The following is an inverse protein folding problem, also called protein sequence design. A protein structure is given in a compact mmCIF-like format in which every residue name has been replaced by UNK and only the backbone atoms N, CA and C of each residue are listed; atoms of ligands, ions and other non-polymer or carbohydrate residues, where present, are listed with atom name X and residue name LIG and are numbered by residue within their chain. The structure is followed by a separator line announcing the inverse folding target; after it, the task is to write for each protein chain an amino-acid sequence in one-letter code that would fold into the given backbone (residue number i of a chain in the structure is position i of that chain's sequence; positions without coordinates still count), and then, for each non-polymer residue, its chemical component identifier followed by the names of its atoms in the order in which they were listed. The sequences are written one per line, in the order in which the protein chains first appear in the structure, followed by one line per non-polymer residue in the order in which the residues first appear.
data_IF_475113934041
#
_entry.id   IF_475113934041
#
_cell.length_a   1.000
_cell.length_b   1.000
_cell.length_c   1.000
_cell.angle_alpha   90.00
_cell.angle_beta   90.00
_cell.angle_gamma   90.00
#
_symmetry.space_group_name_H-M   'P 1'
#
loop_
_entity.id
_entity.type
_entity.pdbx_description
1 polymer ?
#
# COMPACT_ATOMS: atom_id res chain seq x y z
N UNK A 1 13.68 8.52 -4.66
CA UNK A 1 14.83 7.96 -3.85
C UNK A 1 15.12 8.59 -2.78
N UNK A 2 15.61 8.52 -2.07
CA UNK A 2 16.42 9.08 -1.05
C UNK A 2 18.03 9.03 -1.63
N UNK A 3 18.65 10.58 -1.14
CA UNK A 3 19.78 10.56 -1.81
C UNK A 3 20.88 10.18 -1.15
N UNK A 4 20.63 9.42 0.35
CA UNK A 4 21.92 9.30 1.05
C UNK A 4 21.93 7.36 0.82
N UNK A 5 20.67 7.00 0.76
CA UNK A 5 20.71 5.09 0.62
C UNK A 5 20.11 4.56 -0.84
N UNK A 6 19.52 5.61 -1.52
CA UNK A 6 19.19 5.17 -2.60
C UNK A 6 17.34 4.65 -2.30
N UNK A 7 17.41 4.30 -1.08
CA UNK A 7 15.60 3.90 -0.84
C UNK A 7 14.54 4.05 -1.46
N UNK A 8 13.47 3.49 -1.98
CA UNK A 8 12.26 3.85 -2.41
C UNK A 8 11.22 3.76 -1.26
N UNK A 9 10.24 4.78 -0.91
CA UNK A 9 9.61 4.56 0.61
C UNK A 9 8.46 4.67 0.49
N UNK A 10 8.32 3.47 -0.38
CA UNK A 10 6.87 3.00 -0.19
C UNK A 10 5.94 3.50 0.71
N UNK A 11 6.08 2.84 2.10
CA UNK A 11 5.19 3.31 3.24
C UNK A 11 5.14 4.80 3.67
N UNK A 12 6.50 5.42 3.50
CA UNK A 12 6.70 6.96 3.93
C UNK A 12 5.45 7.43 2.44
N UNK A 13 5.61 7.44 1.43
CA UNK A 13 4.58 7.66 0.10
C UNK A 13 3.10 7.37 0.60
N UNK A 14 2.85 6.42 0.76
CA UNK A 14 1.67 6.21 1.21
C UNK A 14 0.93 7.05 2.48
N UNK A 15 1.93 6.98 4.18
CA UNK A 15 1.04 7.72 5.11
C UNK A 15 1.07 9.01 4.68
N UNK A 16 2.12 9.56 3.89
CA UNK A 16 2.01 11.33 3.05
C UNK A 16 1.07 11.46 2.03
N UNK A 17 0.87 10.14 1.14
CA UNK A 17 -0.96 10.27 0.66
C UNK A 17 -1.86 10.25 1.35
N UNK A 18 -2.21 9.52 2.46
CA UNK A 18 -3.25 9.96 3.50
C UNK A 18 -3.35 11.06 4.31
N UNK A 19 -2.16 11.47 4.71
CA UNK A 19 -2.08 13.03 5.15
C UNK A 19 -2.89 13.74 4.46
N UNK A 20 -2.20 14.13 3.22
CA UNK A 20 -2.37 14.85 2.10
C UNK A 20 -4.06 14.75 1.79
N UNK A 21 -4.84 13.35 1.96
CA UNK A 21 -6.30 13.59 1.34
C UNK A 21 -7.20 14.02 2.68
N UNK A 22 -6.56 13.63 3.73
CA UNK A 22 -6.73 13.85 5.74
C UNK A 22 -6.82 15.30 5.78
N UNK A 23 -6.07 15.85 5.26
CA UNK A 23 -6.02 17.84 5.85
C UNK A 23 -6.46 18.77 4.95
N UNK A 24 -6.12 18.15 3.44
CA UNK A 24 -6.31 19.09 2.25
C UNK A 24 -7.88 18.14 1.48
N UNK A 25 -7.58 17.16 0.83
CA UNK A 25 -8.56 16.28 0.28
C UNK A 25 -8.48 16.61 -1.36
N UNK A 26 -9.59 17.54 -1.85
CA UNK A 26 -10.02 18.09 -3.17
C UNK A 26 -8.62 19.41 -3.32
N UNK A 27 -8.64 20.15 -2.29
CA UNK A 27 -8.00 21.24 -2.64
C UNK A 27 -6.03 20.96 -3.08
N UNK A 28 -5.97 19.45 -3.19
CA UNK A 28 -4.30 18.78 -3.64
C UNK A 28 -4.88 17.95 -4.43
N UNK A 29 -5.70 17.42 -5.16
CA UNK A 29 -5.81 16.72 -6.00
C UNK A 29 -5.00 16.60 -6.58
N UNK A 30 -3.79 17.54 -7.31
CA UNK A 30 -2.82 17.56 -8.13
C UNK A 30 -1.69 16.70 -7.58
N UNK A 31 -1.73 16.95 -6.44
CA UNK A 31 -0.89 15.87 -5.55
C UNK A 31 -0.95 14.66 -4.85
N UNK A 32 -2.22 14.36 -4.65
CA UNK A 32 -3.02 13.12 -4.52
C UNK A 32 -2.49 12.30 -5.94
N UNK A 33 -2.99 12.65 -7.20
CA UNK A 33 -2.29 11.72 -8.16
C UNK A 33 -0.87 11.47 -8.78
N UNK A 34 -0.31 12.47 -8.30
CA UNK A 34 1.23 12.60 -8.33
C UNK A 34 1.91 11.44 -7.41
N UNK A 35 1.08 11.13 -6.30
CA UNK A 35 1.51 9.94 -5.21
C UNK A 35 1.09 8.77 -5.52
N UNK A 36 -0.55 8.83 -6.10
CA UNK A 36 -1.17 7.30 -6.80
C UNK A 36 0.21 7.37 -7.58
N UNK A 37 0.47 8.12 -8.82
CA UNK A 37 0.97 7.07 -9.71
C UNK A 37 2.48 6.74 -9.24
N UNK A 38 3.22 7.67 -8.55
CA UNK A 38 4.53 7.17 -7.95
C UNK A 38 4.48 5.69 -7.30
N UNK A 39 3.58 5.36 -6.58
CA UNK A 39 3.41 4.06 -6.03
C UNK A 39 2.60 3.01 -6.77
N UNK A 40 1.74 3.39 -7.52
CA UNK A 40 1.44 2.30 -8.99
C UNK A 40 2.64 1.79 -9.67
N UNK A 41 3.58 2.57 -9.42
CA UNK A 41 5.06 2.54 -10.78
C UNK A 41 5.71 1.22 -9.50
N UNK A 42 5.90 1.58 -8.59
CA UNK A 42 6.46 0.59 -7.61
C UNK A 42 5.27 -0.80 -7.50
N UNK A 43 4.74 -1.32 -7.40
CA UNK A 43 3.91 -2.15 -7.47
C UNK A 43 4.80 -3.86 -7.87
N UNK A 44 4.90 -4.71 -7.81
CA UNK A 44 5.76 -5.38 -7.90
C UNK A 44 4.40 -6.76 -9.06
N UNK A 45 4.88 -7.29 -10.26
CA UNK A 45 4.13 -8.38 -10.59
C UNK A 45 2.92 -9.36 -9.67
N UNK A 46 3.34 -9.60 -8.69
CA UNK A 46 2.38 -10.26 -7.61
C UNK A 46 1.28 -9.14 -7.21
N UNK A 47 1.50 -8.00 -7.52
CA UNK A 47 0.72 -7.15 -6.31
C UNK A 47 1.57 -6.31 -5.10
N UNK A 48 2.78 -6.85 -4.47
CA UNK A 48 3.14 -6.23 -3.43
C UNK A 48 3.65 -4.83 -3.54
N UNK A 49 3.68 -4.42 -2.43
CA UNK A 49 5.00 -3.69 -2.47
C UNK A 49 6.06 -3.94 -1.21
N UNK A 50 7.19 -3.61 -1.51
CA UNK A 50 8.73 -3.76 -0.67
C UNK A 50 8.81 -3.01 0.87
N UNK A 51 9.19 -3.45 1.63
CA UNK A 51 9.61 -3.12 3.07
C UNK A 51 11.25 -3.12 2.23
N UNK A 52 11.71 -1.94 3.10
CA UNK A 52 12.87 -1.28 2.24
C UNK A 52 13.59 -0.59 3.08
N UNK A 53 14.46 -1.40 3.63
CA UNK A 53 15.94 -0.63 4.67
C UNK A 53 17.44 -0.99 3.59
N UNK A 54 18.74 -0.40 4.49
CA UNK A 54 19.52 0.15 3.34
C UNK A 54 20.21 -1.32 3.30
N UNK A 55 19.48 -2.40 4.16
CA UNK A 55 20.13 -3.74 3.67
C UNK A 55 19.12 -4.67 3.28
N UNK A 56 17.90 -4.45 3.35
CA UNK A 56 16.59 -5.20 2.96
C UNK A 56 15.68 -4.21 1.98
N UNK A 57 14.56 -5.63 0.97
CA UNK A 57 14.39 -4.74 0.08
C UNK A 57 13.23 -6.26 -0.19
N UNK A 58 12.28 -6.13 0.28
CA UNK A 58 11.76 -7.66 -0.10
C UNK A 58 10.25 -7.63 0.39
N UNK A 59 9.41 -8.16 -0.66
CA UNK A 59 8.17 -8.10 -0.73
C UNK A 59 7.10 -8.25 0.94
N UNK A 60 6.45 -7.11 1.16
CA UNK A 60 6.05 -6.94 2.74
C UNK A 60 4.55 -7.46 2.31
N UNK A 61 3.19 -7.74 3.37
CA UNK A 61 2.03 -7.73 3.52
C UNK A 61 1.72 -6.55 3.91
N UNK A 62 2.30 -6.31 5.19
CA UNK A 62 2.42 -4.96 5.99
C UNK A 62 2.48 -3.81 5.26
N UNK A 63 3.52 -3.45 4.16
CA UNK A 63 3.79 -2.43 3.10
C UNK A 63 2.60 -2.59 2.43
N UNK A 64 2.38 -3.28 1.54
CA UNK A 64 1.49 -4.06 0.98
C UNK A 64 0.02 -3.25 1.18
N UNK A 65 -0.52 -3.62 2.17
CA UNK A 65 -1.63 -2.86 3.57
C UNK A 65 -1.12 -1.60 3.55
N UNK A 66 -0.68 -1.12 3.69
CA UNK A 66 -0.52 0.30 3.72
C UNK A 66 -0.56 1.06 2.81
N UNK A 67 -0.10 0.42 1.47
CA UNK A 67 -0.39 1.09 0.15
C UNK A 67 -1.63 1.16 -0.23
N UNK A 68 -2.25 -0.25 -0.12
CA UNK A 68 -3.52 -0.61 -0.51
C UNK A 68 -4.53 0.23 0.17
N UNK A 69 -4.30 0.47 1.48
CA UNK A 69 -5.45 1.29 2.15
C UNK A 69 -5.08 3.10 2.12
N UNK A 70 -3.70 3.48 1.29
CA UNK A 70 -3.88 5.21 0.70
C UNK A 70 -3.92 5.18 -0.44
N UNK A 71 -4.08 3.85 -1.34
CA UNK A 71 -4.74 4.10 -2.94
C UNK A 71 -6.63 3.67 -2.61
N UNK A 72 -6.92 3.26 -1.34
CA UNK A 72 -8.30 2.97 -1.41
C UNK A 72 -9.27 4.46 -1.34
N UNK A 73 -8.47 4.94 -0.35
CA UNK A 73 -8.39 6.27 0.33
C UNK A 73 -8.64 7.40 -0.83
N UNK A 74 -7.52 7.00 -2.03
CA UNK A 74 -7.24 8.37 -3.08
C UNK A 74 -8.22 7.51 -3.91
N UNK A 75 -9.09 6.45 -4.19
CA UNK A 75 -10.22 6.68 -5.42
C UNK A 75 -11.00 7.62 -5.50
N UNK A 76 -11.56 8.58 -4.75
CA UNK A 76 -13.01 8.96 -5.20
C UNK A 76 -12.23 10.85 -6.08
N UNK A 77 -10.92 10.59 -6.02
CA UNK A 77 -10.10 11.48 -6.50
C UNK A 77 -9.71 11.52 -7.65
N UNK A 78 -9.52 9.72 -8.15
CA UNK A 78 -9.14 9.63 -9.27
C UNK A 78 -10.54 9.37 -10.49
N UNK A 79 -10.00 9.53 -11.64
CA UNK A 79 -10.92 9.40 -13.02
C UNK A 79 -9.95 8.50 -14.01
N UNK A 80 -11.08 8.16 -15.03
CA UNK A 80 -10.43 7.18 -16.28
C UNK A 80 -9.31 6.17 -16.11
N UNK A 81 -8.30 6.50 -16.61
CA UNK A 81 -7.17 5.38 -16.50
C UNK A 81 -6.85 5.00 -15.50
N UNK A 82 -6.39 6.25 -15.00
CA UNK A 82 -5.73 6.40 -13.48
C UNK A 82 -6.37 5.73 -12.65
N UNK A 83 -7.90 5.53 -12.43
CA UNK A 83 -8.90 5.16 -11.59
C UNK A 83 -8.48 3.54 -11.99
N UNK A 84 -8.84 3.38 -13.19
CA UNK A 84 -9.12 1.85 -13.51
C UNK A 84 -7.60 1.20 -13.30
N UNK A 85 -6.28 1.91 -13.36
CA UNK A 85 -5.32 1.06 -12.99
C UNK A 85 -4.78 0.91 -11.15
N UNK A 86 -5.73 2.03 -10.79
CA UNK A 86 -5.60 1.65 -8.92
C UNK A 86 -6.56 0.92 -8.61
N UNK A 87 -7.65 1.02 -9.24
CA UNK A 87 -8.78 -0.91 -8.85
C UNK A 87 -7.75 -1.83 -9.13
N UNK A 88 -7.49 -1.54 -10.53
CA UNK A 88 -6.89 -3.20 -10.89
C UNK A 88 -5.37 -3.31 -9.88
N UNK A 89 -4.82 -2.51 -9.57
CA UNK A 89 -3.63 -2.34 -8.59
C UNK A 89 -4.00 -3.49 -7.22
N UNK A 90 -5.06 -2.31 -6.82
CA UNK A 90 -6.32 -2.74 -5.65
C UNK A 90 -6.40 -4.25 -5.48
N UNK A 91 -6.86 -5.17 -6.46
CA UNK A 91 -7.03 -6.47 -6.40
C UNK A 91 -5.65 -6.75 -6.41
N UNK A 92 -4.96 -6.99 -7.30
CA UNK A 92 -3.54 -7.50 -6.86
C UNK A 92 -3.04 -7.67 -5.29
N UNK A 93 -3.27 -6.40 -5.05
CA UNK A 93 -2.61 -6.20 -3.52
C UNK A 93 -3.56 -7.05 -2.74
N UNK A 94 -4.47 -6.70 -2.67
CA UNK A 94 -6.00 -7.57 -1.99
C UNK A 94 -5.40 -9.19 -1.95
N UNK A 95 -5.38 -9.96 -3.19
CA UNK A 95 -4.99 -11.12 -3.83
C UNK A 95 -3.31 -12.06 -2.85
N UNK A 96 -2.50 -11.18 -2.82
CA UNK A 96 -1.28 -10.69 -2.26
C UNK A 96 -1.27 -10.80 -0.84
N UNK A 97 -1.55 -10.11 -0.29
CA UNK A 97 -2.61 -9.99 1.30
C UNK A 97 -3.05 -11.45 2.19
N UNK A 98 -4.02 -11.70 0.82
CA UNK A 98 -4.54 -12.65 1.43
C UNK A 98 -3.74 -13.86 1.37
N UNK A 99 -3.03 -13.99 0.04
CA UNK A 99 -2.00 -15.24 0.40
C UNK A 99 -0.72 -15.36 1.09
N UNK A 100 -0.58 -14.34 2.42
CA UNK A 100 0.05 -14.11 3.39
C UNK A 100 -0.80 -14.54 4.34
N UNK A 101 -1.79 -14.41 4.42
CA UNK A 101 -2.65 -15.33 5.38
C UNK A 101 -2.20 -16.70 5.64
N UNK A 102 -1.36 -16.91 7.39
CA UNK A 102 -1.05 -17.87 7.61
C UNK A 102 -2.24 -19.05 8.08
N UNK A 103 -3.40 -18.01 8.98
CA UNK A 103 -3.94 -18.89 9.67
C UNK A 103 -5.20 -17.81 9.90
N UNK A 104 -6.84 -17.90 10.28
CA UNK A 104 -7.43 -16.88 10.59
C UNK A 104 -7.35 -15.41 11.04
N UNK A 105 -6.94 -14.31 10.35
CA UNK A 105 -6.19 -13.29 11.12
C UNK A 105 -5.07 -13.17 11.06
N UNK A 106 -4.01 -13.96 11.10
CA UNK A 106 -2.29 -14.26 11.24
C UNK A 106 -1.75 -14.30 10.16
N UNK A 107 -1.34 -12.90 9.48
CA UNK A 107 -0.60 -12.78 8.23
C UNK A 107 1.13 -12.80 8.62
N UNK A 108 1.37 -12.99 7.22
CA UNK A 108 3.52 -13.23 7.06
C UNK A 108 3.18 -11.76 6.78
N UNK A 109 4.32 -11.07 7.54
CA UNK A 109 4.61 -9.63 7.35
C UNK A 109 5.52 -9.68 6.01
N UNK A 110 6.70 -10.38 6.03
CA UNK A 110 7.69 -10.30 4.95
C UNK A 110 8.70 -11.40 5.26
N UNK A 111 9.04 -12.52 4.28
CA UNK A 111 9.97 -13.33 4.13
C UNK A 111 11.13 -13.52 5.53
N UNK A 112 11.78 -12.99 5.77
CA UNK A 112 13.00 -12.52 6.96
C UNK A 112 12.71 -11.59 8.32
N UNK A 113 11.46 -11.09 8.47
CA UNK A 113 10.94 -9.99 9.41
C UNK A 113 9.49 -10.99 9.95
N UNK A 114 8.86 -11.90 10.75
CA UNK A 114 8.24 -12.01 11.45
C UNK A 114 7.95 -10.90 12.86
N UNK A 115 8.66 -10.65 13.54
CA UNK A 115 8.27 -10.29 14.58
C UNK A 115 7.41 -9.07 15.29
N UNK A 116 6.30 -8.53 14.48
CA UNK A 116 5.70 -7.70 14.57
C UNK A 116 4.10 -7.97 14.35
N UNK A 117 3.79 -9.43 14.67
CA UNK A 117 2.33 -9.89 14.40
C UNK A 117 1.14 -8.96 14.88
N UNK A 118 0.97 -8.12 15.47
CA UNK A 118 -0.12 -7.85 15.66
C UNK A 118 -0.05 -6.74 15.41
N UNK A 119 0.83 -5.76 14.79
CA UNK A 119 0.84 -4.29 13.91
C UNK A 119 -0.03 -5.34 12.81
N UNK A 120 0.97 -6.26 11.93
CA UNK A 120 0.65 -6.74 10.43
C UNK A 120 -0.69 -7.57 10.74
N UNK A 121 -1.28 -7.60 11.49
CA UNK A 121 -2.67 -8.53 11.68
C UNK A 121 -3.72 -7.44 11.41
N UNK A 122 -3.19 -6.59 12.32
CA UNK A 122 -4.49 -5.57 12.59
C UNK A 122 -4.37 -4.39 10.63
N UNK A 123 -2.84 -4.31 10.59
CA UNK A 123 -3.24 -3.58 9.53
C UNK A 123 -3.49 -4.08 7.92
N UNK A 124 -3.39 -5.78 8.38
CA UNK A 124 -3.92 -6.43 6.91
C UNK A 124 -5.43 -5.86 7.09
N UNK A 125 -5.39 -6.87 8.13
CA UNK A 125 -7.35 -7.22 8.96
C UNK A 125 -8.08 -6.02 8.22
N UNK A 126 -7.46 -4.69 8.41
CA UNK A 126 -7.65 -3.25 8.11
C UNK A 126 -8.05 -2.85 6.60
N UNK A 127 -6.83 -3.10 6.14
CA UNK A 127 -6.64 -2.66 4.55
C UNK A 127 -7.83 -3.83 3.92
N UNK A 128 -8.42 -5.07 4.33
CA UNK A 128 -8.78 -6.41 3.62
C UNK A 128 -10.85 -5.62 4.00
N UNK A 129 -10.58 -5.24 5.28
CA UNK A 129 -11.77 -4.48 5.44
C UNK A 129 -12.49 -3.35 5.02
N UNK A 130 -11.18 -2.58 4.75
CA UNK A 130 -11.76 -1.30 3.64
C UNK A 130 -11.79 -1.08 2.28
N UNK A 131 -11.23 -2.86 1.74
CA UNK A 131 -10.97 -3.28 0.21
C UNK A 131 -12.78 -3.78 0.24
N UNK A 132 -12.93 -4.68 1.10
CA UNK A 132 -14.76 -5.20 0.71
C UNK A 132 -15.70 -4.15 1.10
N UNK A 133 -15.73 -2.96 2.05
CA UNK A 133 -16.37 -1.80 1.53
C UNK A 133 -16.51 -1.43 0.47
N UNK A 134 -15.34 -1.27 -0.49
CA UNK A 134 -15.80 -0.25 -1.53
C UNK A 134 -16.20 -1.05 -2.46
N UNK A 135 -15.53 -2.73 -2.83
CA UNK A 135 -15.88 -3.62 -3.95
C UNK A 135 -16.51 -4.89 -3.37
#
# INVERSE_FOLDING_TARGET
KDPVFGIVRNRVSAEYLKSIIRLYGESERDIIKKLVRFLLSRQNLNGSWNEIHPNYNQESALVTSFVGEALLLALPYLEGELKERTENALRKARDYVLSSEIEQGYFLKSKLYTADYLNVDATCGAFLAQYYKVF
#
